data_IF_584846505298
#
_entry.id   IF_584846505298
#
_cell.length_a   1.000
_cell.length_b   1.000
_cell.length_c   1.000
_cell.angle_alpha   90.00
_cell.angle_beta   90.00
_cell.angle_gamma   90.00
#
_symmetry.space_group_name_H-M   'P 1'
#
loop_
_entity.id
_entity.type
_entity.pdbx_description
1 polymer ?
#
# COMPACT_ATOMS: atom_id res chain seq x y z
N UNK A 1 -4.78 -3.52 -20.92
CA UNK A 1 -4.79 -2.95 -19.17
C UNK A 1 -6.13 -2.72 -18.82
N UNK A 2 -7.47 -2.72 -19.67
CA UNK A 2 -9.08 -2.59 -18.77
C UNK A 2 -8.99 -3.50 -17.99
N UNK A 3 -8.47 -5.17 -17.93
CA UNK A 3 -8.84 -6.34 -17.34
C UNK A 3 -8.85 -6.05 -16.15
N UNK A 4 -7.29 -4.92 -15.45
CA UNK A 4 -7.29 -5.05 -14.49
C UNK A 4 -7.61 -3.87 -13.17
N UNK A 5 -8.56 -3.10 -13.98
CA UNK A 5 -9.36 -1.98 -13.33
C UNK A 5 -10.63 -3.01 -12.82
N UNK A 6 -10.64 -2.61 -11.54
CA UNK A 6 -11.66 -2.43 -10.15
C UNK A 6 -11.37 -4.44 -9.75
N UNK A 7 -10.20 -5.02 -10.17
CA UNK A 7 -9.71 -6.60 -9.71
C UNK A 7 -9.37 -5.74 -8.28
N UNK A 8 -9.88 -6.63 -7.48
CA UNK A 8 -9.21 -6.62 -5.95
C UNK A 8 -7.63 -7.80 -6.34
N UNK A 9 -6.62 -7.01 -6.01
CA UNK A 9 -5.33 -8.18 -5.71
C UNK A 9 -4.91 -8.26 -4.14
N UNK A 10 -4.82 -9.73 -3.59
CA UNK A 10 -4.87 -9.82 -2.30
C UNK A 10 -3.19 -9.82 -1.92
N UNK A 11 -2.98 -9.08 -0.51
CA UNK A 11 -1.62 -9.06 -0.38
C UNK A 11 -1.66 -9.20 1.04
N UNK A 12 -0.64 -9.56 1.44
CA UNK A 12 -0.31 -10.35 3.33
C UNK A 12 -1.45 -11.36 3.56
N UNK A 13 -2.38 -11.09 4.53
CA UNK A 13 -3.39 -12.39 5.56
C UNK A 13 -4.66 -11.41 4.90
N UNK A 14 -4.89 -10.06 4.85
CA UNK A 14 -6.18 -9.45 4.84
C UNK A 14 -5.68 -8.49 4.16
N UNK A 15 -5.03 -7.73 3.72
CA UNK A 15 -4.98 -6.83 3.12
C UNK A 15 -5.38 -7.11 1.34
N UNK A 16 -5.29 -6.01 0.37
CA UNK A 16 -5.25 -5.54 -0.58
C UNK A 16 -4.84 -4.49 -1.59
N UNK A 17 -5.28 -4.41 -2.76
CA UNK A 17 -4.95 -3.51 -3.67
C UNK A 17 -5.52 -3.05 -4.88
N UNK A 18 -6.16 -2.30 -4.96
CA UNK A 18 -7.00 -2.30 -6.36
C UNK A 18 -7.06 -1.50 -6.91
N UNK A 19 -6.38 -1.50 -8.45
CA UNK A 19 -6.77 -0.09 -9.35
C UNK A 19 -8.03 0.58 -9.92
N UNK A 20 -7.58 1.58 -8.96
CA UNK A 20 -9.52 2.19 -9.47
C UNK A 20 -9.35 3.10 -11.17
N UNK A 21 -8.49 3.72 -11.33
CA UNK A 21 -8.46 4.23 -12.36
C UNK A 21 -7.04 4.52 -13.04
N UNK A 22 -7.00 4.55 -14.28
CA UNK A 22 -5.50 4.93 -14.96
C UNK A 22 -6.04 6.07 -15.87
N UNK A 23 -5.43 7.07 -15.58
CA UNK A 23 -5.21 8.65 -16.43
C UNK A 23 -4.33 8.62 -17.41
N UNK A 24 -4.62 8.60 -18.39
CA UNK A 24 -3.00 8.76 -19.69
C UNK A 24 -3.16 7.21 -20.45
N UNK A 25 -2.35 7.12 -21.35
CA UNK A 25 -1.67 6.09 -21.89
C UNK A 25 -0.36 5.97 -22.27
N UNK A 26 0.31 5.14 -22.90
CA UNK A 26 1.77 5.18 -23.58
C UNK A 26 1.91 6.29 -24.58
N UNK A 27 0.63 6.46 -25.35
CA UNK A 27 0.43 7.47 -26.00
C UNK A 27 0.48 9.14 -26.03
N UNK A 28 -0.11 9.15 -24.68
CA UNK A 28 -0.39 10.55 -24.20
C UNK A 28 1.62 10.82 -24.11
N UNK A 29 1.89 9.86 -22.97
CA UNK A 29 3.46 10.26 -22.98
C UNK A 29 4.27 10.34 -24.19
N UNK A 30 4.14 9.54 -25.01
CA UNK A 30 4.83 10.00 -26.16
C UNK A 30 4.48 11.24 -26.95
N UNK A 31 3.45 11.80 -26.86
CA UNK A 31 2.53 13.20 -27.21
C UNK A 31 3.34 14.26 -26.32
N UNK A 32 3.41 13.95 -25.31
CA UNK A 32 3.91 15.07 -24.59
C UNK A 32 5.18 15.14 -25.22
N UNK A 33 6.07 14.53 -24.92
CA UNK A 33 7.61 14.16 -25.15
C UNK A 33 7.61 14.38 -26.55
N UNK A 34 6.93 14.34 -27.29
CA UNK A 34 7.14 15.53 -28.32
C UNK A 34 6.39 16.80 -28.92
N UNK A 35 5.10 17.47 -27.80
CA UNK A 35 5.37 18.67 -27.61
C UNK A 35 6.09 19.54 -27.97
N UNK A 36 7.42 19.55 -27.60
CA UNK A 36 8.93 20.33 -27.78
C UNK A 36 9.02 20.27 -29.04
N UNK A 37 8.56 19.71 -30.43
CA UNK A 37 8.69 19.30 -31.60
C UNK A 37 7.66 19.61 -32.70
N UNK A 38 6.35 19.88 -31.87
CA UNK A 38 5.44 19.73 -32.68
C UNK A 38 4.66 18.70 -33.12
N UNK A 39 5.39 17.76 -32.59
CA UNK A 39 4.94 16.05 -33.46
C UNK A 39 4.21 15.27 -32.47
N UNK A 40 3.06 14.66 -33.75
CA UNK A 40 2.48 13.72 -33.01
C UNK A 40 3.21 12.07 -33.49
N UNK A 41 2.23 10.78 -32.52
CA UNK A 41 2.57 9.48 -33.17
C UNK A 41 3.19 9.24 -34.57
N UNK A 42 4.28 8.73 -34.63
CA UNK A 42 5.55 7.86 -35.92
C UNK A 42 4.63 6.84 -35.97
N UNK A 43 4.10 5.90 -35.74
CA UNK A 43 3.79 4.43 -35.86
C UNK A 43 4.10 4.05 -34.13
N UNK A 44 3.44 2.79 -33.92
CA UNK A 44 3.82 2.20 -32.74
C UNK A 44 5.55 1.54 -32.33
N UNK A 45 6.04 1.08 -33.34
CA UNK A 45 7.39 0.81 -33.14
C UNK A 45 8.17 1.80 -33.05
N UNK A 46 7.84 3.14 -33.14
CA UNK A 46 8.82 3.80 -33.15
C UNK A 46 8.35 4.75 -31.29
N UNK A 47 6.53 4.83 -31.40
CA UNK A 47 6.84 5.44 -30.28
C UNK A 47 7.33 4.54 -28.94
N UNK A 48 7.28 2.82 -29.18
CA UNK A 48 8.06 2.52 -28.38
C UNK A 48 9.01 2.55 -28.06
N UNK A 49 10.06 3.04 -28.80
CA UNK A 49 11.28 2.90 -29.10
C UNK A 49 11.64 4.03 -28.10
N UNK A 50 11.20 5.29 -28.24
CA UNK A 50 11.28 6.49 -28.07
C UNK A 50 10.51 6.44 -26.37
N UNK A 51 9.79 5.20 -25.88
CA UNK A 51 9.32 5.18 -24.86
C UNK A 51 10.40 4.80 -23.43
N UNK A 52 11.11 3.55 -24.28
CA UNK A 52 12.14 2.66 -23.82
C UNK A 52 13.62 3.88 -23.94
N UNK A 53 13.50 4.94 -24.93
CA UNK A 53 14.76 5.49 -24.44
C UNK A 53 14.48 6.94 -23.81
N UNK A 54 13.45 7.79 -23.79
CA UNK A 54 12.80 8.39 -22.23
C UNK A 54 13.53 7.65 -20.99
N UNK A 55 12.59 6.44 -21.20
CA UNK A 55 13.07 5.57 -19.54
C UNK A 55 14.78 5.57 -19.56
N UNK A 56 15.43 5.28 -20.15
CA UNK A 56 16.97 4.77 -20.48
C UNK A 56 17.62 6.16 -19.68
N UNK A 57 17.14 7.18 -20.54
CA UNK A 57 17.82 8.77 -20.19
C UNK A 57 17.35 9.31 -18.89
N UNK A 58 16.34 8.72 -18.24
CA UNK A 58 16.04 9.42 -16.95
C UNK A 58 15.02 10.82 -17.46
N UNK A 59 14.15 11.03 -18.65
CA UNK A 59 13.25 11.74 -18.82
C UNK A 59 12.23 11.69 -18.53
N UNK A 60 12.26 12.19 -17.14
CA UNK A 60 10.93 11.65 -16.69
C UNK A 60 9.81 12.36 -16.64
N UNK A 61 9.57 13.70 -17.01
CA UNK A 61 8.75 14.95 -17.37
C UNK A 61 7.57 14.18 -17.94
N UNK A 62 7.83 13.63 -18.88
CA UNK A 62 6.30 12.96 -20.08
C UNK A 62 5.40 12.18 -19.02
N UNK A 63 6.24 11.20 -18.78
CA UNK A 63 5.70 10.12 -17.31
C UNK A 63 4.81 11.04 -16.63
N UNK A 64 4.92 11.72 -16.13
CA UNK A 64 3.93 12.80 -14.95
C UNK A 64 2.73 12.90 -15.58
N UNK A 65 2.25 13.04 -17.05
CA UNK A 65 1.20 12.51 -17.82
C UNK A 65 0.18 11.59 -17.44
N UNK A 66 1.33 10.43 -16.96
CA UNK A 66 0.04 9.49 -16.72
C UNK A 66 -0.35 9.54 -14.88
N UNK A 67 -1.37 8.78 -14.40
CA UNK A 67 -1.88 8.69 -13.17
C UNK A 67 -2.23 7.95 -13.49
N UNK A 68 -2.33 6.93 -12.04
CA UNK A 68 -2.70 6.07 -11.66
C UNK A 68 -3.04 6.54 -10.10
N UNK A 69 -4.55 5.64 -10.08
CA UNK A 69 -5.26 5.96 -8.63
C UNK A 69 -5.41 4.63 -8.18
N UNK A 70 -5.17 4.17 -6.98
CA UNK A 70 -5.76 2.68 -6.33
C UNK A 70 -6.42 2.90 -5.08
N UNK A 71 -6.78 1.54 -4.61
CA UNK A 71 -7.51 1.67 -3.07
C UNK A 71 -7.01 0.42 -2.77
N UNK A 72 -6.22 0.86 -1.58
CA UNK A 72 -5.24 -0.02 -0.56
C UNK A 72 -5.79 -0.05 0.72
N UNK A 73 -5.69 -1.68 1.03
CA UNK A 73 -6.44 -1.83 2.19
C UNK A 73 -5.12 -2.92 2.77
N UNK A 74 -4.54 -1.92 3.50
CA UNK A 74 -3.10 -2.83 4.23
C UNK A 74 -3.09 -2.33 5.63
N UNK A 75 -2.15 -2.92 6.23
CA UNK A 75 -1.88 -2.55 7.74
C UNK A 75 -1.30 -0.83 8.18
N UNK A 76 -1.74 -0.60 9.48
CA UNK A 76 -1.00 0.61 9.64
C UNK A 76 0.41 0.72 9.39
N UNK A 77 1.06 -0.30 9.57
CA UNK A 77 2.82 -0.25 9.77
C UNK A 77 3.18 -0.39 8.30
N UNK A 78 2.18 -0.25 7.63
CA UNK A 78 2.54 -0.56 5.85
C UNK A 78 2.67 0.84 5.58
N UNK A 79 1.28 1.38 5.73
CA UNK A 79 1.01 2.45 5.40
C UNK A 79 1.57 3.45 6.13
N UNK A 80 2.49 3.72 7.34
CA UNK A 80 3.50 4.56 7.71
C UNK A 80 5.23 4.63 6.44
N UNK A 81 5.20 3.37 6.15
CA UNK A 81 5.99 3.64 4.89
C UNK A 81 5.68 4.09 3.53
N UNK A 82 4.50 4.06 3.29
CA UNK A 82 3.59 4.61 1.89
C UNK A 82 3.54 5.97 2.43
N UNK A 83 3.45 6.65 3.23
CA UNK A 83 3.36 7.99 3.22
C UNK A 83 4.28 8.21 2.99
N UNK A 84 6.29 8.19 3.36
CA UNK A 84 7.32 8.64 3.03
C UNK A 84 7.34 9.22 1.69
N UNK A 85 6.06 8.77 0.83
CA UNK A 85 6.35 9.52 -0.90
C UNK A 85 5.54 10.25 -0.88
N UNK A 86 5.93 11.55 -0.97
CA UNK A 86 6.20 12.65 -1.09
C UNK A 86 5.54 13.29 -1.89
N UNK A 87 5.36 12.64 -3.42
CA UNK A 87 5.01 13.11 -4.50
C UNK A 87 3.45 12.38 -4.78
N UNK A 88 3.09 11.50 -4.14
CA UNK A 88 1.73 10.69 -4.38
C UNK A 88 0.57 11.92 -3.26
N UNK A 89 -0.88 11.59 -3.91
CA UNK A 89 -1.61 11.83 -3.59
C UNK A 89 -2.80 11.08 -2.05
N UNK A 90 -2.80 11.31 -0.99
CA UNK A 90 -2.95 10.22 0.13
C UNK A 90 -4.75 10.73 0.68
N UNK A 91 -5.82 10.57 0.45
CA UNK A 91 -6.57 10.24 1.78
C UNK A 91 -6.65 8.73 2.82
N UNK A 92 -6.99 8.65 3.89
CA UNK A 92 -6.85 7.73 4.26
C UNK A 92 -8.13 7.53 5.49
N UNK A 93 -8.57 6.52 5.73
CA UNK A 93 -9.73 6.24 6.62
C UNK A 93 -9.15 6.60 8.08
N UNK A 94 -10.34 7.66 8.48
CA UNK A 94 -10.37 8.10 10.00
C UNK A 94 -10.95 7.57 10.66
N UNK A 95 -10.20 6.74 12.03
CA UNK A 95 -10.74 6.44 13.20
C UNK A 95 -11.56 7.67 13.99
N UNK A 96 -11.46 8.69 13.71
CA UNK A 96 -12.23 10.09 14.54
C UNK A 96 -13.33 10.00 14.53
N UNK A 97 -13.98 9.42 13.21
CA UNK A 97 -15.01 9.39 12.56
C UNK A 97 -15.95 8.21 11.95
N UNK A 98 -15.36 7.07 12.22
CA UNK A 98 -15.65 5.92 11.71
C UNK A 98 -15.07 4.89 12.74
N UNK A 99 -15.76 3.98 13.50
CA UNK A 99 -15.60 2.78 14.22
C UNK A 99 -14.48 2.04 13.82
N UNK A 100 -13.71 1.35 14.58
CA UNK A 100 -12.98 0.25 14.04
C UNK A 100 -13.30 -0.77 14.46
N UNK A 101 -13.53 -2.22 13.50
CA UNK A 101 -13.62 -3.29 13.41
C UNK A 101 -12.97 -3.64 13.87
N UNK A 102 -12.92 -4.50 14.77
CA UNK A 102 -12.35 -5.12 15.80
C UNK A 102 -11.44 -6.04 15.25
N UNK A 103 -12.24 -6.75 14.44
CA UNK A 103 -11.26 -8.19 13.80
C UNK A 103 -10.26 -8.18 12.53
N UNK A 104 -10.07 -6.84 12.38
CA UNK A 104 -9.05 -6.57 11.48
C UNK A 104 -7.52 -6.48 11.64
N UNK A 105 -7.14 -7.37 12.61
CA UNK A 105 -5.51 -6.74 12.52
C UNK A 105 -4.90 -7.74 12.00
N UNK A 106 -3.46 -7.34 11.31
CA UNK A 106 -2.45 -8.15 10.79
C UNK A 106 -1.86 -8.97 11.03
N UNK A 107 -1.78 -10.33 11.08
CA UNK A 107 -1.17 -11.23 11.88
C UNK A 107 0.00 -12.13 10.69
N UNK A 108 1.38 -11.97 11.04
CA UNK A 108 2.02 -12.04 10.05
C UNK A 108 2.31 -14.08 9.86
N UNK A 109 2.30 -14.88 8.26
CA UNK A 109 2.76 -15.62 8.39
C UNK A 109 3.70 -16.71 9.68
N UNK A 110 4.76 -16.09 9.41
CA UNK A 110 5.95 -16.52 9.54
C UNK A 110 6.58 -15.37 10.28
N UNK A 111 6.72 -15.58 11.48
CA UNK A 111 8.41 -14.48 12.07
C UNK A 111 9.37 -15.13 11.23
N UNK A 112 10.09 -14.09 11.21
CA UNK A 112 11.25 -13.55 10.77
C UNK A 112 12.64 -13.20 11.52
N UNK A 113 13.41 -13.85 11.31
CA UNK A 113 14.76 -13.59 12.24
C UNK A 113 15.27 -12.26 11.81
N UNK A 114 15.84 -11.05 12.10
CA UNK A 114 16.76 -10.30 12.13
C UNK A 114 17.89 -10.56 11.26
N UNK A 115 18.40 -9.86 10.39
CA UNK A 115 19.48 -9.66 9.35
C UNK A 115 20.61 -9.63 10.40
N UNK A 116 22.23 -10.24 10.00
CA UNK A 116 22.95 -9.73 11.16
C UNK A 116 23.53 -8.44 10.73
N UNK A 117 23.56 -8.15 9.28
CA UNK A 117 24.31 -7.23 8.22
C UNK A 117 23.64 -6.10 8.69
N UNK A 118 22.44 -5.79 8.36
CA UNK A 118 21.49 -4.70 8.32
C UNK A 118 20.31 -5.00 9.21
N UNK A 119 20.05 -3.63 9.75
CA UNK A 119 19.04 -3.15 11.16
C UNK A 119 17.47 -3.61 10.46
N UNK A 120 17.27 -3.33 8.95
CA UNK A 120 16.69 -2.72 8.17
C UNK A 120 15.72 -4.55 7.47
N UNK A 121 16.93 -4.78 7.43
CA UNK A 121 16.49 -6.36 6.81
C UNK A 121 16.29 -7.81 7.33
N UNK A 122 15.35 -8.78 7.41
CA UNK A 122 15.12 -9.55 7.79
C UNK A 122 15.70 -11.05 7.22
N UNK A 123 16.34 -11.68 8.09
CA UNK A 123 16.82 -13.31 7.66
C UNK A 123 15.85 -14.11 7.35
N UNK A 124 15.64 -15.32 7.45
CA UNK A 124 15.00 -16.94 7.07
C UNK A 124 14.27 -16.61 8.41
N UNK A 125 13.06 -17.81 8.31
CA UNK A 125 12.01 -17.73 9.37
C UNK A 125 12.38 -18.00 10.61
N UNK A 126 11.97 -17.99 11.86
CA UNK A 126 11.95 -18.17 13.12
C UNK A 126 11.96 -19.90 13.18
N UNK A 127 12.35 -20.28 14.31
CA UNK A 127 12.45 -21.59 14.24
C UNK A 127 10.93 -22.22 15.41
N UNK A 128 10.85 -22.95 15.30
CA UNK A 128 9.56 -23.72 15.59
C UNK A 128 9.47 -22.93 17.06
N UNK A 129 10.17 -23.43 18.16
CA UNK A 129 10.37 -22.78 19.86
C UNK A 129 10.40 -21.09 19.51
N UNK A 130 10.83 -20.70 19.28
CA UNK A 130 10.97 -19.42 18.70
C UNK A 130 9.46 -18.69 18.33
N UNK A 131 9.63 -19.57 16.95
CA UNK A 131 7.79 -18.83 16.35
C UNK A 131 6.78 -19.05 17.32
N UNK A 132 6.25 -20.25 18.29
CA UNK A 132 5.67 -20.72 18.95
C UNK A 132 5.49 -19.57 20.04
N UNK A 133 6.60 -19.29 20.55
CA UNK A 133 6.80 -18.02 21.58
C UNK A 133 6.61 -16.71 21.15
N UNK A 134 6.70 -16.38 19.99
CA UNK A 134 6.38 -14.99 19.02
C UNK A 134 4.68 -14.84 19.44
N UNK A 135 4.22 -16.30 18.81
CA UNK A 135 2.95 -16.12 18.55
C UNK A 135 1.91 -15.89 19.76
N UNK A 136 2.53 -16.57 20.75
CA UNK A 136 1.78 -16.52 22.03
C UNK A 136 1.75 -14.83 22.62
N UNK A 137 3.38 -14.22 22.55
CA UNK A 137 3.27 -13.34 23.22
C UNK A 137 2.79 -11.92 21.89
N UNK A 138 2.51 -12.05 20.97
CA UNK A 138 1.69 -11.63 20.19
C UNK A 138 0.02 -11.54 20.04
N UNK A 139 0.02 -12.68 19.95
CA UNK A 139 -1.51 -12.96 19.46
C UNK A 139 -2.47 -13.03 21.40
N UNK A 140 -1.60 -13.58 22.30
CA UNK A 140 -2.88 -13.50 22.94
C UNK A 140 -3.18 -12.26 24.13
N UNK A 141 -1.73 -10.98 23.49
CA UNK A 141 -2.07 -9.52 24.45
C UNK A 141 -3.15 -8.97 23.17
N UNK A 142 -3.09 -9.07 21.54
CA UNK A 142 -4.10 -8.45 20.62
C UNK A 142 -5.17 -8.87 20.62
N UNK A 143 -5.69 -10.02 20.96
CA UNK A 143 -6.58 -10.69 21.31
C UNK A 143 -7.56 -9.84 22.79
N UNK A 144 -6.56 -9.44 23.69
CA UNK A 144 -6.72 -8.86 24.78
C UNK A 144 -6.88 -7.81 24.25
N UNK A 145 -6.95 -6.72 23.68
CA UNK A 145 -6.65 -5.56 22.94
C UNK A 145 -7.92 -5.20 22.39
N UNK A 146 -8.27 -6.45 21.29
CA UNK A 146 -9.22 -6.63 20.42
C UNK A 146 -10.42 -6.53 21.28
N UNK A 147 -10.59 -7.55 22.65
CA UNK A 147 -11.49 -7.51 23.44
C UNK A 147 -12.12 -5.80 24.32
N UNK A 148 -10.92 -5.63 24.75
CA UNK A 148 -11.19 -4.13 25.37
C UNK A 148 -11.74 -3.18 24.38
N UNK A 149 -10.83 -3.24 23.21
CA UNK A 149 -11.64 -2.12 22.00
C UNK A 149 -12.96 -2.48 21.53
N UNK A 150 -13.46 -3.44 21.89
CA UNK A 150 -14.88 -3.73 21.56
C UNK A 150 -15.84 -3.70 22.79
N UNK A 151 -15.25 -3.77 23.66
CA UNK A 151 -15.60 -3.05 25.07
C UNK A 151 -16.38 -1.67 25.19
N UNK A 152 -15.40 -0.79 24.45
CA UNK A 152 -15.24 0.62 24.93
C UNK A 152 -15.61 0.98 23.63
N UNK A 153 -15.73 0.41 22.44
CA UNK A 153 -17.01 0.67 20.87
C UNK A 153 -17.96 1.14 21.13
N UNK A 154 -18.56 0.00 22.38
CA UNK A 154 -20.15 -0.17 22.86
C UNK A 154 -20.36 1.24 23.68
N UNK A 155 -19.49 2.07 24.26
CA UNK A 155 -19.23 3.25 25.41
C UNK A 155 -19.80 4.29 24.69
N UNK A 156 -20.01 4.71 23.07
CA UNK A 156 -20.18 6.19 22.51
C UNK A 156 -18.67 7.05 21.99
N UNK A 157 -19.20 7.27 21.21
CA UNK A 157 -18.15 7.82 20.11
C UNK A 157 -17.31 8.90 20.93
N UNK A 158 -16.42 8.76 21.65
CA UNK A 158 -15.35 9.86 22.20
C UNK A 158 -14.77 9.57 23.30
N UNK A 159 -14.54 8.27 23.87
CA UNK A 159 -13.54 8.27 24.75
C UNK A 159 -12.86 6.59 24.16
N UNK A 160 -11.63 7.03 23.25
CA UNK A 160 -10.44 5.70 23.07
C UNK A 160 -9.56 5.95 22.47
N UNK A 161 -9.21 7.17 22.00
CA UNK A 161 -7.97 6.93 21.07
C UNK A 161 -6.86 6.41 21.62
N UNK A 162 -6.61 6.37 22.97
CA UNK A 162 -5.08 6.10 23.66
C UNK A 162 -4.99 4.49 23.95
N UNK A 163 -5.91 3.23 23.14
CA UNK A 163 -5.24 2.13 23.43
C UNK A 163 -5.93 1.53 22.07
N UNK A 164 -5.10 1.27 21.09
CA UNK A 164 -4.65 0.03 19.89
C UNK A 164 -5.12 0.71 18.75
N UNK A 165 -4.27 0.97 18.29
CA UNK A 165 -4.59 1.61 16.99
C UNK A 165 -4.95 0.32 15.74
N UNK A 166 -6.38 0.20 15.41
CA UNK A 166 -6.37 -0.67 14.57
C UNK A 166 -5.43 -0.47 12.79
N UNK A 167 -5.80 -1.76 12.54
CA UNK A 167 -4.53 -2.08 11.11
C UNK A 167 -5.66 -1.33 9.96
N UNK A 168 -6.49 -0.97 10.19
CA UNK A 168 -7.21 -0.53 8.85
C UNK A 168 -6.68 1.16 8.08
N UNK A 169 -6.04 1.33 7.93
CA UNK A 169 -6.15 2.19 6.46
C UNK A 169 -6.32 1.93 5.26
N UNK A 170 -7.55 2.04 4.79
CA UNK A 170 -8.19 2.57 3.62
C UNK A 170 -7.39 3.59 3.24
N UNK A 171 -6.83 3.61 2.15
CA UNK A 171 -6.69 4.93 1.40
C UNK A 171 -7.29 5.20 -0.02
N UNK A 172 -7.54 5.80 -0.44
CA UNK A 172 -8.30 6.11 -2.00
C UNK A 172 -7.34 7.25 -2.23
#
# INVERSE_FOLDING_TARGET
MSSLIGTRQPVLDRGWVELQAVLGSDLEIVNAARTSFLGESKGEERDKKLLFYLMQHRHDGPFEMAVLKFRIHAPEVVWRQLLRHRTGSYNLQSYRYMEAEAEEFYLPQAWRLQALSNKQASAGALDGRRRAAAQRTTGGPLRGQLRALSASVGAGRGAGTGTAVPARFCAV
#
